data_IF_017324612726
#
_entry.id   IF_017324612726
#
_cell.length_a   1.000
_cell.length_b   1.000
_cell.length_c   1.000
_cell.angle_alpha   90.00
_cell.angle_beta   90.00
_cell.angle_gamma   90.00
#
_symmetry.space_group_name_H-M   'P 1'
#
loop_
_entity.id
_entity.type
_entity.pdbx_description
1 polymer ?
#
# COMPACT_ATOMS: atom_id res chain seq x y z
N UNK A 1 11.26 -24.56 10.23
CA UNK A 1 10.83 -24.07 9.22
C UNK A 1 10.77 -22.50 9.32
N UNK A 2 12.02 -21.53 9.38
CA UNK A 2 11.77 -20.40 9.68
C UNK A 2 11.24 -19.61 8.39
N UNK A 3 10.09 -18.81 8.76
CA UNK A 3 9.13 -17.81 8.25
C UNK A 3 10.08 -16.47 8.55
N UNK A 4 10.39 -16.03 6.95
CA UNK A 4 10.85 -14.32 7.33
C UNK A 4 10.01 -13.58 7.45
N UNK A 5 9.94 -12.82 8.43
CA UNK A 5 8.99 -11.52 9.01
C UNK A 5 9.24 -10.35 8.44
N UNK A 6 9.53 -10.27 7.15
CA UNK A 6 10.31 -9.08 6.34
C UNK A 6 8.86 -8.16 6.21
N UNK A 7 9.06 -6.87 5.86
CA UNK A 7 8.49 -5.87 5.30
C UNK A 7 7.54 -6.11 3.57
N UNK A 8 8.85 -6.67 2.95
CA UNK A 8 7.90 -7.27 1.53
C UNK A 8 7.92 -8.70 1.09
N UNK A 9 8.24 -9.38 2.16
CA UNK A 9 7.69 -11.25 2.06
C UNK A 9 6.23 -11.44 1.02
N UNK A 10 6.44 -12.06 0.56
CA UNK A 10 5.17 -12.31 -0.76
C UNK A 10 4.57 -11.72 -1.19
N UNK A 11 5.41 -10.56 -1.77
CA UNK A 11 4.49 -9.68 -2.46
C UNK A 11 5.23 -9.39 -3.88
N UNK A 12 6.09 -10.37 -4.67
CA UNK A 12 6.31 -10.23 -5.98
C UNK A 12 5.02 -9.61 -6.99
N UNK A 13 4.44 -10.44 -7.14
CA UNK A 13 2.84 -9.83 -8.10
C UNK A 13 2.01 -9.26 -7.43
N UNK A 14 1.82 -8.80 -5.57
CA UNK A 14 0.84 -7.92 -5.59
C UNK A 14 1.11 -6.20 -6.12
N UNK A 15 2.83 -5.94 -5.89
CA UNK A 15 3.05 -4.70 -5.98
C UNK A 15 3.82 -4.49 -8.19
N UNK A 16 4.07 -5.93 -8.51
CA UNK A 16 4.03 -5.80 -10.09
C UNK A 16 3.38 -4.80 -10.59
N UNK A 17 3.77 -4.42 -11.74
CA UNK A 17 2.74 -3.73 -12.70
C UNK A 17 2.48 -4.57 -13.94
N UNK A 18 1.01 -4.58 -14.42
CA UNK A 18 0.94 -5.01 -15.41
C UNK A 18 1.44 -4.44 -16.65
N UNK A 19 0.93 -5.02 -17.96
CA UNK A 19 2.10 -5.18 -19.12
C UNK A 19 1.54 -3.60 -19.76
N UNK A 20 2.12 -2.87 -20.13
CA UNK A 20 2.08 -1.77 -21.08
C UNK A 20 1.47 -0.63 -19.98
N UNK A 21 1.06 -1.02 -18.33
CA UNK A 21 0.52 0.43 -17.31
C UNK A 21 1.98 0.70 -16.80
N UNK A 22 3.15 1.28 -17.46
CA UNK A 22 4.39 2.29 -17.03
C UNK A 22 3.72 3.62 -17.04
N UNK A 23 3.77 4.52 -16.00
CA UNK A 23 3.26 5.75 -15.24
C UNK A 23 2.82 6.38 -14.53
N UNK A 24 2.23 7.66 -14.35
CA UNK A 24 2.26 8.25 -12.46
C UNK A 24 0.69 7.52 -12.33
N UNK A 25 -0.14 7.41 -11.04
CA UNK A 25 -1.15 6.86 -11.31
C UNK A 25 -1.83 8.11 -10.73
N UNK A 26 -3.28 8.98 -11.15
CA UNK A 26 -3.52 9.89 -10.68
C UNK A 26 -4.34 9.79 -9.16
N UNK A 27 -3.95 10.86 -8.18
CA UNK A 27 -4.35 10.77 -7.00
C UNK A 27 -5.50 11.40 -6.91
N UNK A 28 -6.64 11.38 -7.14
CA UNK A 28 -7.92 12.23 -6.47
C UNK A 28 -9.06 11.68 -6.23
N UNK A 29 -9.40 12.43 -4.85
CA UNK A 29 -11.09 12.50 -4.42
C UNK A 29 -10.79 12.20 -2.77
N UNK A 30 -11.76 11.58 -1.88
CA UNK A 30 -12.04 12.04 -0.65
C UNK A 30 -11.78 10.73 -0.35
N UNK A 31 -12.35 9.61 -0.63
CA UNK A 31 -12.30 7.96 -0.65
C UNK A 31 -11.08 7.52 -1.85
N UNK A 32 -10.20 6.72 -1.20
CA UNK A 32 -9.22 6.31 -1.57
C UNK A 32 -9.16 4.99 -1.68
N UNK A 33 -8.52 4.41 -2.75
CA UNK A 33 -8.26 2.98 -2.73
C UNK A 33 -6.48 3.10 -2.69
N UNK A 34 -6.11 2.29 -1.61
CA UNK A 34 -4.83 1.84 -1.28
C UNK A 34 -3.72 1.23 -2.46
N UNK A 35 -2.99 1.58 -3.26
CA UNK A 35 -2.28 0.47 -4.21
C UNK A 35 -0.83 0.68 -4.21
N UNK A 36 -0.09 -0.39 -4.29
CA UNK A 36 0.91 -0.02 -3.95
C UNK A 36 1.84 -0.42 -5.22
N UNK A 37 3.00 0.35 -5.89
CA UNK A 37 3.71 0.53 -7.30
C UNK A 37 4.91 0.06 -7.00
N UNK A 38 5.28 -0.63 -7.42
CA UNK A 38 7.03 -0.95 -7.28
C UNK A 38 8.16 0.16 -7.70
N UNK A 39 7.85 0.63 -8.52
CA UNK A 39 8.62 2.25 -9.03
C UNK A 39 8.34 3.40 -8.14
N UNK A 40 7.47 2.93 -7.18
CA UNK A 40 7.80 4.65 -5.95
C UNK A 40 8.25 3.60 -4.65
N UNK A 41 9.38 4.19 -4.53
CA UNK A 41 10.28 3.48 -3.31
C UNK A 41 9.87 3.70 -1.74
N UNK A 42 9.61 5.42 -1.81
CA UNK A 42 9.18 6.05 -0.42
C UNK A 42 7.76 5.56 -0.16
N UNK A 43 7.36 6.25 0.77
CA UNK A 43 5.69 5.90 1.05
C UNK A 43 4.75 4.84 0.62
N UNK A 44 5.34 3.47 0.46
CA UNK A 44 4.87 2.68 -0.21
C UNK A 44 4.10 1.66 1.41
N UNK A 45 2.91 1.35 1.42
CA UNK A 45 2.17 1.14 1.81
C UNK A 45 2.15 -0.28 2.22
N UNK A 46 2.26 -1.10 3.43
CA UNK A 46 2.61 -2.29 3.79
C UNK A 46 1.48 -3.27 3.05
N UNK A 47 1.97 -4.62 2.97
CA UNK A 47 1.18 -5.59 1.97
C UNK A 47 -0.33 -5.72 2.71
N UNK A 48 -0.66 -5.57 4.05
CA UNK A 48 -2.23 -5.73 4.14
C UNK A 48 -2.85 -4.44 4.14
N UNK A 49 -2.46 -3.52 3.19
CA UNK A 49 -3.42 -2.13 3.64
C UNK A 49 -3.69 -2.21 2.04
N UNK A 50 -3.21 -3.06 1.38
CA UNK A 50 -3.28 -3.40 0.00
C UNK A 50 -4.79 -3.65 -0.67
N UNK A 51 -4.89 -2.53 -1.66
CA UNK A 51 -6.65 -2.82 -2.44
C UNK A 51 -7.50 -2.30 -0.96
N UNK A 52 -7.22 -2.13 0.48
CA UNK A 52 -7.90 -1.62 1.21
C UNK A 52 -8.64 0.06 0.87
N UNK A 53 -10.10 0.35 0.77
CA UNK A 53 -10.02 1.59 0.78
C UNK A 53 -10.72 2.03 2.22
N UNK A 54 -10.01 3.78 2.09
CA UNK A 54 -10.03 4.41 3.41
C UNK A 54 -10.04 5.97 3.12
N UNK A 55 -10.62 6.53 4.10
CA UNK A 55 -10.58 8.07 4.26
C UNK A 55 -9.30 8.41 4.38
N UNK A 56 -8.84 10.46 3.73
CA UNK A 56 -7.96 10.73 3.87
C UNK A 56 -8.54 11.39 5.58
N UNK A 57 -7.83 11.65 6.02
CA UNK A 57 -7.53 12.64 7.68
C UNK A 57 -6.44 13.95 7.33
N UNK A 58 -5.10 13.59 6.38
CA UNK A 58 -4.17 14.60 6.23
C UNK A 58 -3.78 14.53 5.47
N UNK A 59 -3.37 15.62 4.35
CA UNK A 59 -2.50 15.48 3.42
C UNK A 59 -1.15 16.67 3.38
N UNK A 60 -0.09 16.02 3.14
CA UNK A 60 0.98 16.66 3.43
C UNK A 60 1.77 16.96 1.90
N UNK A 61 2.85 17.41 1.83
CA UNK A 61 3.38 17.95 0.37
C UNK A 61 3.75 17.00 -0.37
N UNK A 62 3.91 16.15 0.15
CA UNK A 62 4.41 14.73 -0.59
C UNK A 62 3.65 13.26 -0.43
N UNK A 63 2.71 13.24 0.54
CA UNK A 63 1.84 12.38 0.74
C UNK A 63 0.61 12.26 1.55
N UNK A 64 -0.06 11.56 1.58
CA UNK A 64 -1.57 11.62 1.81
C UNK A 64 -1.65 10.82 3.19
N UNK A 65 -2.21 11.15 4.64
CA UNK A 65 -2.62 10.29 5.41
C UNK A 65 -4.01 9.58 5.15
N UNK A 66 -3.91 8.67 5.44
CA UNK A 66 -5.85 7.52 5.37
C UNK A 66 -5.53 6.61 6.49
N UNK A 67 -6.91 6.70 6.92
CA UNK A 67 -7.64 5.93 7.73
C UNK A 67 -8.06 5.00 7.26
N UNK A 68 -7.67 3.77 7.72
CA UNK A 68 -8.12 2.27 7.10
C UNK A 68 -8.33 1.01 8.56
N UNK A 69 -9.70 0.50 8.27
CA UNK A 69 -9.84 -0.49 9.40
C UNK A 69 -9.07 -1.82 8.65
N UNK A 70 -8.04 -2.64 10.03
CA UNK A 70 -7.20 -3.37 9.38
C UNK A 70 -8.38 -4.84 10.06
N UNK A 71 -8.17 -5.64 9.42
CA UNK A 71 -8.82 -7.04 10.31
C UNK A 71 -8.21 -7.30 11.39
N UNK A 72 -8.33 -8.47 12.16
CA UNK A 72 -7.61 -8.25 13.42
C UNK A 72 -6.28 -9.63 13.05
N UNK A 73 -6.98 -10.64 11.93
CA UNK A 73 -5.56 -11.29 11.34
C UNK A 73 -4.74 -11.29 10.89
N UNK A 74 -4.67 -9.90 10.28
CA UNK A 74 -3.34 -9.01 9.61
C UNK A 74 -2.39 -9.01 9.83
N UNK A 75 -1.41 -9.86 9.87
CA UNK A 75 -0.21 -10.15 10.02
C UNK A 75 0.85 -9.62 9.93
N UNK A 76 0.14 -7.88 9.39
CA UNK A 76 1.42 -6.89 9.45
C UNK A 76 1.75 -6.69 11.18
N UNK A 77 3.24 -7.01 11.12
CA UNK A 77 3.82 -6.88 12.27
C UNK A 77 4.13 -5.44 12.34
N UNK A 78 3.61 -4.63 12.89
CA UNK A 78 3.87 -3.15 13.97
C UNK A 78 5.69 -3.65 14.22
N UNK A 79 6.56 -3.17 13.73
CA UNK A 79 7.79 -2.93 14.77
C UNK A 79 7.74 -1.86 15.44
#
# INVERSE_FOLDING_TARGET
>A
MTNTKRKRRGTQYMFSRPFRKHGVVPLKGDIIDIKGMGTVQKGMPYKCYYGKTGRVYNVTQHAVGIVVNKQGQDSCQEN
#
